data_IF_015548419964
#
_entry.id   IF_015548419964
#
_cell.length_a   1.000
_cell.length_b   1.000
_cell.length_c   1.000
_cell.angle_alpha   90.00
_cell.angle_beta   90.00
_cell.angle_gamma   90.00
#
_symmetry.space_group_name_H-M   'P 1'
#
loop_
_entity.id
_entity.type
_entity.pdbx_description
1 polymer ?
#
# COMPACT_ATOMS: atom_id res chain seq x y z
N UNK A 1 24.87 15.12 -30.53
CA UNK A 1 23.18 14.80 -29.83
C UNK A 1 23.32 13.35 -29.47
N UNK A 2 23.03 12.59 -28.18
CA UNK A 2 22.56 11.58 -28.06
C UNK A 2 21.36 10.78 -28.93
N UNK A 3 21.10 10.00 -29.12
CA UNK A 3 19.92 9.58 -29.89
C UNK A 3 18.64 8.79 -28.77
N UNK A 4 17.65 9.95 -29.07
CA UNK A 4 16.53 9.67 -28.40
C UNK A 4 16.24 7.74 -28.61
N UNK A 5 16.55 7.64 -27.33
CA UNK A 5 16.26 5.79 -27.52
C UNK A 5 14.85 5.59 -27.35
N UNK A 6 14.08 4.68 -28.04
CA UNK A 6 12.67 4.73 -28.38
C UNK A 6 12.06 3.79 -27.05
N UNK A 7 11.05 4.13 -26.20
CA UNK A 7 10.62 3.25 -25.53
C UNK A 7 10.91 2.11 -25.33
N UNK A 8 10.73 1.41 -26.23
CA UNK A 8 10.78 0.11 -26.46
C UNK A 8 11.78 -0.31 -26.56
N UNK A 9 13.34 0.33 -26.57
CA UNK A 9 14.38 -0.16 -27.04
C UNK A 9 14.95 0.41 -25.33
N UNK A 10 14.21 1.03 -24.60
CA UNK A 10 14.60 1.28 -23.69
C UNK A 10 13.96 0.27 -21.93
N UNK A 11 13.20 -0.04 -22.73
CA UNK A 11 12.71 -1.31 -22.05
C UNK A 11 13.15 -2.42 -22.08
N UNK A 12 13.46 -2.92 -23.51
CA UNK A 12 14.10 -4.20 -23.62
C UNK A 12 15.89 -4.07 -22.56
N UNK A 13 16.24 -3.03 -22.81
CA UNK A 13 17.37 -2.64 -21.88
C UNK A 13 17.20 -3.11 -20.72
N UNK A 14 16.09 -2.60 -20.14
CA UNK A 14 16.14 -2.71 -18.49
C UNK A 14 15.67 -4.04 -18.11
N UNK A 15 15.17 -4.64 -19.22
CA UNK A 15 14.99 -6.64 -18.74
C UNK A 15 16.03 -7.40 -18.82
N UNK A 16 16.97 -6.77 -19.86
CA UNK A 16 18.25 -7.61 -19.75
C UNK A 16 19.25 -7.09 -19.09
N UNK A 17 19.14 -6.30 -18.35
CA UNK A 17 19.51 -5.83 -17.10
C UNK A 17 19.39 -6.37 -15.82
N UNK A 18 18.15 -6.15 -15.57
CA UNK A 18 16.88 -7.10 -14.61
C UNK A 18 17.65 -8.83 -14.91
N UNK A 19 17.64 -9.38 -15.46
CA UNK A 19 18.05 -10.88 -15.88
C UNK A 19 19.65 -10.83 -15.75
N UNK A 20 20.35 -10.03 -16.56
CA UNK A 20 21.82 -9.88 -15.64
C UNK A 20 21.94 -10.27 -13.79
N UNK A 21 21.14 -9.29 -13.17
CA UNK A 21 21.21 -9.28 -12.03
C UNK A 21 20.62 -10.73 -11.25
N UNK A 22 19.82 -11.02 -12.04
CA UNK A 22 19.83 -12.19 -11.12
C UNK A 22 20.84 -13.42 -11.63
N UNK A 23 21.30 -13.88 -12.66
CA UNK A 23 22.12 -15.03 -12.95
C UNK A 23 21.44 -15.92 -13.08
N UNK A 24 21.64 -16.96 -12.28
CA UNK A 24 21.31 -18.28 -12.66
C UNK A 24 19.93 -18.53 -11.82
N UNK A 25 19.23 -17.46 -10.63
CA UNK A 25 18.15 -17.38 -10.32
C UNK A 25 16.71 -17.23 -10.73
N UNK A 26 15.93 -17.81 -10.87
CA UNK A 26 14.60 -17.43 -11.49
C UNK A 26 13.37 -16.74 -9.82
N UNK A 27 13.14 -16.00 -10.66
CA UNK A 27 11.97 -15.17 -9.90
C UNK A 27 10.98 -15.49 -10.25
N UNK A 28 10.30 -16.53 -9.68
CA UNK A 28 8.73 -16.70 -9.31
C UNK A 28 7.33 -16.01 -8.85
N UNK A 29 6.33 -15.52 -9.52
CA UNK A 29 5.14 -14.82 -8.75
C UNK A 29 4.13 -16.01 -8.50
N UNK A 30 3.37 -15.56 -7.39
CA UNK A 30 2.33 -16.20 -7.47
C UNK A 30 1.27 -16.04 -8.05
N UNK A 31 0.13 -17.25 -8.10
CA UNK A 31 -1.04 -17.43 -8.82
C UNK A 31 -1.60 -15.77 -8.89
N UNK A 32 -2.07 -15.28 -8.03
CA UNK A 32 -2.31 -14.11 -7.72
C UNK A 32 -1.76 -12.95 -8.46
N UNK A 33 -0.90 -13.05 -8.85
CA UNK A 33 -0.13 -11.90 -9.65
C UNK A 33 -1.31 -11.69 -11.35
N UNK A 34 -1.23 -13.17 -11.49
CA UNK A 34 -1.40 -13.27 -12.89
C UNK A 34 -2.73 -13.54 -12.95
N UNK A 35 -3.46 -13.80 -12.10
CA UNK A 35 -4.92 -13.81 -12.18
C UNK A 35 -5.95 -12.44 -11.90
N UNK A 36 -5.16 -11.04 -11.49
CA UNK A 36 -5.25 -9.82 -11.71
C UNK A 36 -5.26 -9.66 -13.37
N UNK A 37 -4.63 -10.16 -14.32
CA UNK A 37 -4.19 -10.06 -15.96
C UNK A 37 -5.26 -10.62 -16.49
N UNK A 38 -5.88 -11.78 -15.52
CA UNK A 38 -6.80 -12.74 -16.40
C UNK A 38 -6.38 -13.99 -16.75
N UNK A 39 -4.93 -14.43 -16.12
CA UNK A 39 -4.37 -15.80 -16.86
C UNK A 39 -4.42 -16.39 -15.14
N UNK A 40 -4.72 -17.88 -15.59
CA UNK A 40 -4.63 -19.24 -15.07
C UNK A 40 -2.96 -19.83 -15.50
N UNK A 41 -1.65 -19.07 -15.70
CA UNK A 41 -0.44 -19.58 -15.08
C UNK A 41 0.44 -19.36 -13.60
N UNK A 42 1.42 -19.80 -14.15
CA UNK A 42 2.70 -19.82 -13.06
C UNK A 42 3.42 -19.16 -13.37
N UNK A 43 3.45 -18.61 -15.21
CA UNK A 43 4.39 -18.24 -15.76
C UNK A 43 5.43 -18.88 -16.03
N UNK A 44 6.90 -18.88 -15.69
CA UNK A 44 8.22 -19.24 -15.55
C UNK A 44 7.94 -20.57 -14.59
N UNK A 45 6.95 -20.67 -13.96
CA UNK A 45 6.99 -21.80 -13.08
C UNK A 45 8.27 -21.66 -12.28
N UNK A 46 8.76 -23.10 -12.14
CA UNK A 46 9.62 -23.88 -11.69
C UNK A 46 10.92 -23.26 -12.62
N UNK A 47 10.81 -23.19 -14.06
CA UNK A 47 11.47 -22.91 -14.83
C UNK A 47 11.97 -24.40 -15.72
N UNK A 48 13.47 -25.27 -16.03
CA UNK A 48 13.62 -26.35 -16.29
C UNK A 48 14.01 -27.28 -15.30
N UNK A 49 13.75 -26.60 -14.14
CA UNK A 49 14.74 -27.47 -12.94
C UNK A 49 16.25 -27.18 -12.83
N UNK A 50 16.88 -26.18 -13.79
CA UNK A 50 18.27 -26.23 -13.33
C UNK A 50 19.23 -24.79 -13.09
N UNK A 51 17.71 -23.98 -13.00
CA UNK A 51 17.57 -22.81 -12.21
C UNK A 51 17.45 -23.04 -10.66
N UNK A 52 18.03 -22.30 -10.17
CA UNK A 52 17.79 -21.99 -8.51
C UNK A 52 16.57 -20.59 -8.51
N UNK A 53 15.65 -21.24 -7.62
CA UNK A 53 14.77 -19.90 -7.17
C UNK A 53 15.44 -19.18 -6.76
N UNK A 54 14.71 -17.72 -6.27
CA UNK A 54 15.62 -16.69 -6.14
C UNK A 54 14.54 -16.31 -4.53
N UNK A 55 15.75 -16.90 -3.73
CA UNK A 55 15.64 -16.87 -2.32
C UNK A 55 16.58 -15.46 -1.67
N UNK A 56 15.31 -14.89 -0.41
CA UNK A 56 16.16 -13.64 0.46
C UNK A 56 16.23 -12.63 -0.83
N UNK A 57 16.67 -11.68 -0.68
CA UNK A 57 17.01 -10.32 -0.89
C UNK A 57 17.06 -10.46 -2.73
N UNK A 58 15.84 -9.15 -2.98
CA UNK A 58 15.92 -9.32 -5.00
C UNK A 58 17.23 -7.98 -5.33
N UNK A 59 18.30 -8.49 -5.66
CA UNK A 59 18.95 -7.71 -6.08
C UNK A 59 19.04 -6.77 -7.02
N UNK A 60 17.48 -6.49 -7.80
CA UNK A 60 16.85 -5.74 -8.80
C UNK A 60 16.19 -4.33 -7.73
N UNK A 61 15.63 -5.09 -6.53
CA UNK A 61 15.26 -4.02 -5.52
C UNK A 61 16.25 -3.47 -4.96
N UNK A 62 16.07 -1.97 -4.38
CA UNK A 62 17.10 -1.36 -3.25
C UNK A 62 17.21 -2.36 -2.08
N UNK A 63 18.22 -2.24 -1.68
CA UNK A 63 18.74 -3.29 -0.41
C UNK A 63 18.00 -2.74 1.25
N UNK A 64 17.32 -3.14 1.88
CA UNK A 64 16.40 -3.06 3.04
C UNK A 64 17.57 -3.34 4.71
N UNK A 65 17.87 -2.36 5.20
CA UNK A 65 18.20 -2.59 6.12
C UNK A 65 17.77 -3.86 6.87
N UNK A 66 18.94 -4.82 8.09
CA UNK A 66 18.86 -5.61 8.79
C UNK A 66 17.61 -5.55 9.48
N UNK A 67 17.60 -4.02 10.04
CA UNK A 67 16.08 -4.17 10.88
C UNK A 67 15.53 -2.74 10.22
N UNK A 68 14.49 -3.14 9.13
CA UNK A 68 13.47 -2.14 8.77
C UNK A 68 12.75 -1.79 9.39
N UNK A 69 12.87 -0.19 9.43
CA UNK A 69 11.50 0.42 10.26
C UNK A 69 10.42 1.30 8.93
N UNK A 70 9.11 1.60 9.37
CA UNK A 70 8.00 1.78 8.23
C UNK A 70 8.58 2.67 7.42
N UNK A 71 9.63 3.68 7.95
CA UNK A 71 10.07 4.90 7.06
C UNK A 71 10.93 3.94 5.62
N UNK A 72 11.29 2.97 5.91
CA UNK A 72 12.66 2.10 4.69
C UNK A 72 11.49 1.46 4.16
N UNK A 73 10.22 1.29 4.03
CA UNK A 73 9.20 0.69 3.79
C UNK A 73 8.96 1.30 2.66
N UNK A 74 8.63 2.59 3.46
CA UNK A 74 7.71 4.10 2.34
C UNK A 74 8.90 4.12 1.25
N UNK A 75 10.27 4.40 1.57
CA UNK A 75 11.79 4.84 0.23
C UNK A 75 11.90 3.31 -0.46
N UNK A 76 11.39 2.45 0.29
CA UNK A 76 12.17 1.27 -0.93
C UNK A 76 11.43 0.28 -1.70
N UNK A 77 10.11 0.36 -1.03
CA UNK A 77 8.93 -0.43 -1.56
C UNK A 77 7.66 -0.17 -2.22
N UNK A 78 6.83 1.43 -1.07
CA UNK A 78 5.97 2.03 -1.94
C UNK A 78 6.57 3.03 -2.86
N UNK A 79 7.33 3.76 -3.00
CA UNK A 79 7.37 4.27 -4.42
C UNK A 79 7.38 3.63 -5.81
N UNK A 80 6.68 4.61 -6.62
CA UNK A 80 5.82 5.86 -6.55
C UNK A 80 4.85 5.59 -5.67
N UNK A 81 3.72 4.85 -5.50
CA UNK A 81 2.72 4.79 -5.12
C UNK A 81 2.36 5.35 -3.62
N UNK A 82 3.83 5.59 -2.75
CA UNK A 82 3.06 6.28 -1.47
C UNK A 82 3.08 8.09 -1.54
N UNK A 83 3.74 8.58 -2.46
CA UNK A 83 2.79 10.34 -2.67
C UNK A 83 1.21 10.05 -2.04
N UNK A 84 0.72 9.35 -2.31
CA UNK A 84 -1.12 9.34 -2.03
C UNK A 84 -1.11 9.23 -0.84
N UNK A 85 0.01 8.61 0.22
CA UNK A 85 -0.55 8.33 1.38
C UNK A 85 0.12 9.40 2.32
N UNK A 86 1.49 10.41 1.32
CA UNK A 86 2.11 11.39 1.94
C UNK A 86 0.94 12.71 1.61
N UNK A 87 0.71 12.75 0.41
CA UNK A 87 -0.33 14.03 0.39
C UNK A 87 -1.59 13.72 1.54
N UNK A 88 -2.41 12.61 1.54
CA UNK A 88 -3.09 12.72 2.22
C UNK A 88 -3.02 12.94 4.21
N UNK A 89 -2.17 12.29 4.33
CA UNK A 89 -1.52 12.75 5.77
C UNK A 89 -1.18 14.12 5.84
N UNK A 90 -0.28 14.70 5.06
CA UNK A 90 0.14 15.91 4.51
C UNK A 90 -1.60 16.79 4.67
N UNK A 91 -2.61 16.79 3.98
CA UNK A 91 -3.82 17.09 4.14
C UNK A 91 -4.14 16.97 5.73
N UNK A 92 -3.97 16.49 6.24
CA UNK A 92 -4.80 16.21 7.66
C UNK A 92 -4.20 16.69 8.39
N UNK A 93 -3.17 17.18 8.09
CA UNK A 93 -2.00 18.08 9.06
C UNK A 93 -2.14 19.52 8.75
N UNK A 94 -2.35 19.80 7.65
CA UNK A 94 -2.83 21.39 7.39
C UNK A 94 -4.10 21.21 7.75
N UNK A 95 -4.83 20.56 8.38
CA UNK A 95 -6.41 20.61 8.56
C UNK A 95 -6.66 20.72 10.18
N UNK A 96 -5.20 20.76 10.78
CA UNK A 96 -5.47 20.79 12.14
C UNK A 96 -5.49 19.29 12.53
N UNK A 97 -5.65 18.14 12.30
CA UNK A 97 -6.41 16.73 12.86
C UNK A 97 -5.09 16.11 13.82
N UNK A 98 -5.44 15.68 14.58
CA UNK A 98 -4.93 14.94 16.09
C UNK A 98 -3.49 13.63 14.92
N UNK A 99 -2.36 13.55 15.60
CA UNK A 99 -1.78 12.73 15.23
C UNK A 99 -1.99 11.57 15.05
N UNK A 100 -3.01 10.51 15.79
CA UNK A 100 -3.94 9.56 15.58
C UNK A 100 -4.44 9.66 14.16
N UNK A 101 -5.24 10.67 13.63
CA UNK A 101 -5.93 10.73 12.64
C UNK A 101 -4.96 11.02 11.49
N UNK A 102 -3.48 11.87 11.84
CA UNK A 102 -2.70 11.66 10.86
C UNK A 102 -1.98 10.60 10.46
N UNK A 103 -1.58 9.50 11.16
CA UNK A 103 -1.17 8.27 11.00
C UNK A 103 -1.97 6.98 10.15
N UNK A 104 -3.50 7.34 10.89
CA UNK A 104 -4.34 6.80 9.62
C UNK A 104 -4.42 7.02 8.54
N UNK A 105 -4.32 8.84 8.12
CA UNK A 105 -4.25 8.72 6.27
C UNK A 105 -2.96 8.83 5.74
N UNK A 106 -1.87 8.35 6.89
CA UNK A 106 -0.53 7.90 6.43
C UNK A 106 -0.53 6.93 6.17
N UNK A 107 -1.23 5.45 6.35
CA UNK A 107 -1.59 4.54 6.36
C UNK A 107 -2.74 3.85 5.40
N UNK A 108 -3.89 4.45 5.44
CA UNK A 108 -4.90 3.80 4.92
C UNK A 108 -4.48 2.99 3.79
N UNK A 109 -4.11 3.30 3.08
CA UNK A 109 -4.07 2.91 1.34
C UNK A 109 -2.42 1.87 1.47
N UNK A 110 -1.99 1.62 2.54
CA UNK A 110 -0.70 0.72 2.49
C UNK A 110 -0.89 -0.03 1.76
N UNK A 111 -1.72 -1.12 1.92
CA UNK A 111 -2.28 -2.41 0.82
C UNK A 111 -1.93 -2.14 -0.64
N UNK A 112 -2.95 -1.04 -0.57
CA UNK A 112 -2.88 -0.80 -2.56
C UNK A 112 -1.10 0.04 -3.00
N UNK A 113 -0.31 0.66 -1.92
CA UNK A 113 0.89 1.33 -2.32
C UNK A 113 1.74 -0.08 -2.51
N UNK A 114 1.87 -1.35 -1.65
CA UNK A 114 2.78 -2.30 -1.90
C UNK A 114 2.46 -3.43 -1.86
N UNK A 115 1.01 -3.84 -1.26
CA UNK A 115 1.05 -5.33 -1.05
C UNK A 115 -0.10 -5.99 -2.23
N UNK A 116 -1.82 -5.98 -0.99
CA UNK A 116 -2.92 -6.36 -1.99
C UNK A 116 -3.37 -5.16 -2.29
N UNK A 117 -4.31 -5.01 -3.52
CA UNK A 117 -5.15 -4.29 -3.44
C UNK A 117 -6.68 -4.43 -3.32
N UNK A 118 -6.87 -5.62 -3.98
CA UNK A 118 -8.38 -6.12 -3.25
C UNK A 118 -8.90 -6.39 -1.87
N UNK A 119 -9.53 -5.74 -1.66
CA UNK A 119 -10.09 -5.53 0.25
C UNK A 119 -8.63 -4.83 0.98
N UNK A 120 -8.08 -4.13 -0.03
CA UNK A 120 -7.04 -3.18 0.58
C UNK A 120 -7.13 -2.37 2.27
N UNK A 121 -8.04 -1.93 2.37
CA UNK A 121 -8.73 -1.66 3.74
C UNK A 121 -8.47 -2.67 4.65
N UNK A 122 -8.69 -3.53 4.58
CA UNK A 122 -8.45 -5.07 5.03
C UNK A 122 -6.99 -5.70 5.73
N UNK A 123 -6.33 -5.51 4.50
CA UNK A 123 -5.30 -6.07 4.40
C UNK A 123 -4.16 -4.96 4.85
N UNK A 124 -4.57 -3.82 4.77
CA UNK A 124 -3.50 -2.75 5.49
C UNK A 124 -3.93 -2.73 6.99
N UNK A 125 -4.57 -2.92 7.43
CA UNK A 125 -5.58 -3.02 8.88
C UNK A 125 -4.69 -3.81 9.41
N UNK A 126 -4.90 -5.59 8.69
CA UNK A 126 -4.24 -6.51 9.38
C UNK A 126 -2.25 -6.51 9.24
N UNK A 127 -2.04 -5.62 8.33
CA UNK A 127 -0.51 -5.30 8.46
C UNK A 127 -0.56 -4.55 9.58
N UNK A 128 -1.20 -3.42 9.74
CA UNK A 128 -0.83 -2.47 10.66
C UNK A 128 -0.98 -3.00 12.35
N UNK A 129 -2.01 -3.80 12.37
CA UNK A 129 -2.58 -3.80 13.94
C UNK A 129 -2.06 -4.09 14.83
N UNK A 130 -0.82 -4.85 14.92
CA UNK A 130 0.05 -5.11 15.96
C UNK A 130 0.54 -3.58 16.36
N UNK A 131 0.73 -3.38 15.27
CA UNK A 131 1.79 -1.89 15.74
C UNK A 131 1.19 -0.47 16.05
N UNK A 132 -0.17 -0.09 15.77
CA UNK A 132 -1.16 0.87 15.96
C UNK A 132 -2.14 1.07 16.88
N UNK A 133 -2.43 1.76 17.29
CA UNK A 133 -4.22 1.73 18.23
C UNK A 133 -5.19 1.13 17.79
N UNK A 134 -5.66 0.32 18.34
CA UNK A 134 -6.99 -0.13 17.81
C UNK A 134 -7.79 0.26 16.82
N UNK A 135 -8.29 1.76 17.42
CA UNK A 135 -8.63 3.09 16.40
C UNK A 135 -7.86 2.87 15.15
N UNK A 136 -7.25 2.69 15.03
CA UNK A 136 -6.12 3.42 13.65
C UNK A 136 -6.27 2.30 13.02
N UNK A 137 -6.31 0.95 13.68
CA UNK A 137 -6.50 0.01 12.54
C UNK A 137 -7.88 -0.42 12.14
N UNK A 138 -8.86 -0.16 12.68
CA UNK A 138 -10.49 -0.37 13.10
C UNK A 138 -10.86 0.88 11.91
N UNK A 139 -10.23 2.36 11.98
CA UNK A 139 -10.65 3.16 10.41
C UNK A 139 -10.09 3.04 9.73
N UNK A 140 -8.70 2.46 9.43
CA UNK A 140 -8.06 1.81 8.04
C UNK A 140 -9.09 0.88 7.63
N UNK A 141 -9.36 0.10 8.39
CA UNK A 141 -10.02 -1.24 7.76
C UNK A 141 -11.44 -0.88 7.07
N UNK A 142 -12.12 0.25 7.53
CA UNK A 142 -13.81 0.48 7.23
C UNK A 142 -13.72 1.72 6.48
N UNK A 143 -12.66 2.44 6.69
CA UNK A 143 -12.60 3.54 5.22
C UNK A 143 -12.26 3.05 3.69
N UNK A 144 -12.58 1.98 3.43
CA UNK A 144 -12.62 1.39 2.24
C UNK A 144 -14.38 0.96 1.82
N UNK A 145 -15.10 0.84 2.81
CA UNK A 145 -16.74 1.13 2.48
C UNK A 145 -16.73 2.51 2.87
N UNK A 146 -16.84 3.28 4.28
CA UNK A 146 -16.71 4.62 3.77
C UNK A 146 -16.69 5.55 2.29
N UNK A 147 -15.51 5.46 1.88
CA UNK A 147 -15.35 6.09 0.73
C UNK A 147 -16.51 6.29 0.13
N UNK A 148 -17.63 5.18 -0.23
CA UNK A 148 -18.73 5.57 -1.25
C UNK A 148 -19.85 5.97 -0.46
N UNK A 149 -19.72 6.43 0.36
CA UNK A 149 -20.89 7.21 1.16
C UNK A 149 -21.14 8.30 1.68
N UNK A 150 -21.26 9.40 1.60
CA UNK A 150 -21.65 10.75 1.30
C UNK A 150 -21.73 11.36 3.49
N UNK A 151 -21.22 12.37 3.30
CA UNK A 151 -21.59 12.90 5.01
C UNK A 151 -21.47 14.57 5.17
N UNK A 152 -23.16 14.51 4.94
CA UNK A 152 -23.15 16.01 4.80
C UNK A 152 -22.14 16.78 6.14
N UNK A 153 -22.47 16.15 7.06
CA UNK A 153 -21.60 16.92 8.75
C UNK A 153 -20.58 17.22 8.80
N UNK A 154 -19.76 16.57 7.97
CA UNK A 154 -18.57 16.88 7.45
C UNK A 154 -18.19 17.11 6.18
N UNK A 155 -19.09 17.64 5.31
CA UNK A 155 -19.30 17.88 4.13
C UNK A 155 -18.50 17.13 3.48
N UNK A 156 -18.49 15.77 3.35
CA UNK A 156 -17.87 14.95 2.40
C UNK A 156 -18.82 14.35 1.41
N UNK A 157 -19.03 14.90 -0.34
CA UNK A 157 -19.72 14.40 -0.85
C UNK A 157 -19.06 13.01 -1.66
N UNK A 158 -20.23 12.40 -2.01
CA UNK A 158 -19.93 11.33 -3.02
C UNK A 158 -18.38 11.84 -4.37
N UNK A 159 -17.14 11.24 -4.30
CA UNK A 159 -16.54 11.69 -4.78
C UNK A 159 -16.69 12.06 -6.79
N UNK A 160 -16.44 13.32 -7.72
CA UNK A 160 -17.07 12.85 -8.70
C UNK A 160 -15.88 11.98 -9.37
N UNK A 161 -14.57 11.66 -9.04
CA UNK A 161 -13.86 11.05 -9.66
C UNK A 161 -13.91 9.60 -9.63
N UNK A 162 -15.03 9.13 -9.24
CA UNK A 162 -15.75 7.76 -8.76
C UNK A 162 -16.64 7.40 -9.74
N UNK A 163 -17.49 8.86 -10.29
CA UNK A 163 -18.25 8.30 -11.70
C UNK A 163 -17.78 7.68 -12.58
N UNK A 164 -16.94 8.48 -12.84
CA UNK A 164 -15.80 8.76 -13.58
C UNK A 164 -15.03 7.45 -13.97
N UNK A 165 -14.15 6.80 -12.97
CA UNK A 165 -13.12 5.91 -12.61
C UNK A 165 -14.49 4.25 -12.74
N UNK A 166 -15.56 4.06 -12.42
CA UNK A 166 -16.02 3.35 -12.36
C UNK A 166 -17.49 3.25 -12.72
N UNK A 167 -17.76 4.31 -13.34
CA UNK A 167 -19.35 4.21 -13.86
C UNK A 167 -20.14 4.69 -13.42
N UNK A 168 -21.21 5.67 -14.25
CA UNK A 168 -22.27 6.12 -13.09
C UNK A 168 -23.23 4.76 -13.29
N UNK A 169 -23.48 3.52 -13.79
CA UNK A 169 -24.29 2.72 -13.57
C UNK A 169 -23.32 1.17 -12.15
N UNK A 170 -22.28 1.76 -11.92
CA UNK A 170 -21.83 0.64 -10.80
C UNK A 170 -22.62 0.95 -9.72
N UNK A 171 -23.07 -0.17 -9.15
CA UNK A 171 -23.84 -0.63 -8.23
C UNK A 171 -22.75 -1.11 -7.22
N UNK A 172 -22.75 -0.85 -5.85
CA UNK A 172 -21.87 -1.54 -4.70
C UNK A 172 -22.56 -2.67 -4.27
N UNK A 173 -21.52 -3.69 -3.55
CA UNK A 173 -21.37 -5.19 -3.61
C UNK A 173 -22.46 -5.18 -1.88
N UNK A 174 -23.00 -5.81 -1.73
CA UNK A 174 -24.14 -5.92 -0.81
C UNK A 174 -23.39 -5.63 0.71
N UNK A 175 -22.10 -6.44 0.86
CA UNK A 175 -21.33 -6.32 2.04
C UNK A 175 -20.79 -4.92 2.19
N UNK A 176 -20.35 -4.33 1.08
CA UNK A 176 -20.33 -3.06 1.37
C UNK A 176 -21.28 -1.89 2.19
N UNK A 177 -22.32 -2.16 1.47
CA UNK A 177 -23.99 -1.46 2.28
C UNK A 177 -23.66 -2.09 3.52
N UNK A 178 -23.80 -3.08 3.80
CA UNK A 178 -24.00 -3.74 5.59
C UNK A 178 -22.88 -3.47 6.15
N UNK A 179 -21.45 -3.43 5.95
CA UNK A 179 -20.14 -3.01 6.41
C UNK A 179 -20.34 -1.08 6.38
N UNK A 180 -20.86 -0.34 5.76
CA UNK A 180 -20.92 0.95 6.10
C UNK A 180 -22.06 1.09 7.38
N UNK A 181 -23.49 0.36 6.89
CA UNK A 181 -24.30 0.52 7.96
C UNK A 181 -24.07 0.08 9.40
N UNK A 182 -23.19 -0.87 9.31
CA UNK A 182 -22.34 -1.22 10.60
C UNK A 182 -21.55 -0.11 11.24
N UNK A 183 -20.83 0.26 10.69
CA UNK A 183 -19.94 1.42 10.96
C UNK A 183 -20.29 2.60 11.48
N UNK A 184 -21.77 3.26 10.88
CA UNK A 184 -22.22 4.16 11.06
C UNK A 184 -22.46 4.29 12.47
N UNK A 185 -22.50 3.16 13.38
CA UNK A 185 -22.77 2.94 14.85
C UNK A 185 -22.03 2.79 15.42
N UNK A 186 -20.94 2.84 14.80
CA UNK A 186 -19.27 2.77 15.72
C UNK A 186 -18.89 3.72 16.59
N UNK A 187 -18.73 3.31 17.46
CA UNK A 187 -17.99 4.94 18.22
C UNK A 187 -16.64 5.96 17.80
N UNK A 188 -16.54 5.01 16.44
CA UNK A 188 -14.49 5.06 15.87
C UNK A 188 -15.28 5.94 14.52
N UNK A 189 -16.58 6.25 14.04
CA UNK A 189 -16.70 6.09 12.80
C UNK A 189 -16.18 7.63 12.44
N UNK A 190 -15.81 8.59 13.21
CA UNK A 190 -15.93 9.88 12.92
C UNK A 190 -14.35 9.49 12.33
N UNK A 191 -13.59 8.99 13.15
CA UNK A 191 -12.00 8.69 12.84
C UNK A 191 -11.56 8.35 11.68
N UNK A 192 -12.67 7.39 10.45
CA UNK A 192 -12.53 6.60 9.84
C UNK A 192 -12.87 7.54 8.59
N UNK A 193 -13.69 8.39 8.96
CA UNK A 193 -14.93 9.61 7.87
C UNK A 193 -13.63 10.44 7.39
N UNK A 194 -12.93 11.07 9.16
CA UNK A 194 -11.88 11.65 8.78
C UNK A 194 -10.17 11.15 7.45
N UNK A 195 -10.58 10.28 7.26
CA UNK A 195 -9.38 9.39 6.54
C UNK A 195 -10.08 9.63 5.40
N UNK A 196 -11.37 9.53 5.17
CA UNK A 196 -12.26 9.61 3.74
C UNK A 196 -11.83 11.24 3.13
N UNK A 197 -12.27 11.80 4.23
CA UNK A 197 -12.02 13.45 3.77
C UNK A 197 -10.75 14.13 3.32
N UNK A 198 -9.73 13.27 3.88
CA UNK A 198 -8.46 13.73 3.32
C UNK A 198 -7.92 12.61 2.68
N UNK A 199 -8.51 11.72 1.97
CA UNK A 199 -8.16 10.68 1.07
C UNK A 199 -8.39 11.56 -0.75
N UNK A 200 -7.20 12.37 -0.68
CA UNK A 200 -7.30 13.30 -2.31
C UNK A 200 -6.97 12.29 -3.37
N UNK A 201 -8.51 11.91 -3.76
CA UNK A 201 -8.43 11.21 -5.14
C UNK A 201 -7.58 11.75 -6.49
N UNK A 202 -7.17 12.94 -6.41
CA UNK A 202 -6.65 13.95 -7.70
C UNK A 202 -5.41 14.17 -6.90
N UNK A 203 -4.41 13.49 -7.09
CA UNK A 203 -3.05 13.42 -6.89
C UNK A 203 -2.50 15.23 -7.18
N UNK A 204 -1.95 15.70 -6.50
CA UNK A 204 -1.12 17.21 -7.06
C UNK A 204 0.29 16.68 -7.31
N UNK A 205 0.58 17.23 -8.97
CA UNK A 205 1.79 16.54 -9.48
C UNK A 205 2.96 17.60 -9.15
N UNK A 206 2.40 18.35 -8.30
CA UNK A 206 3.48 20.22 -8.34
C UNK A 206 3.49 19.92 -6.80
N UNK A 207 2.86 18.82 -5.92
CA UNK A 207 3.16 18.81 -4.72
C UNK A 207 4.07 17.04 -4.37
N UNK A 208 5.07 17.66 -3.95
CA UNK A 208 6.15 16.32 -3.61
C UNK A 208 6.29 16.40 -2.38
N UNK A 209 6.11 15.33 -1.49
CA UNK A 209 6.20 15.56 0.46
C UNK A 209 6.75 14.35 0.60
N UNK A 210 7.90 14.34 1.45
CA UNK A 210 8.92 13.40 1.96
C UNK A 210 8.42 12.75 3.31
N UNK A 211 8.77 11.73 3.23
CA UNK A 211 8.31 10.84 4.39
C UNK A 211 9.02 11.48 5.63
N UNK A 212 9.72 12.21 5.63
CA UNK A 212 10.89 12.82 6.84
C UNK A 212 9.91 13.98 7.78
N UNK A 213 8.89 14.54 7.01
CA UNK A 213 7.92 15.22 7.70
C UNK A 213 7.32 14.48 8.74
N UNK A 214 6.67 13.48 8.33
CA UNK A 214 5.78 12.32 9.45
C UNK A 214 6.81 11.82 10.12
N UNK A 215 8.18 11.78 10.33
CA UNK A 215 9.25 11.47 11.26
C UNK A 215 8.37 11.06 13.06
N UNK A 216 8.27 12.36 13.25
CA UNK A 216 7.95 12.42 14.71
C UNK A 216 6.17 11.75 15.21
N UNK A 217 5.77 11.97 13.95
CA UNK A 217 4.35 11.56 13.71
C UNK A 217 4.36 9.97 13.80
N UNK A 218 4.83 9.04 13.46
CA UNK A 218 5.51 8.07 13.09
C UNK A 218 5.97 7.45 14.61
N UNK A 219 7.13 8.17 15.00
CA UNK A 219 7.44 7.73 16.52
C UNK A 219 6.65 7.68 17.92
N UNK A 220 5.32 8.03 17.26
CA UNK A 220 4.60 8.62 18.88
C UNK A 220 3.40 6.98 18.45
N UNK A 221 3.10 7.21 17.46
CA UNK A 221 1.83 6.54 16.75
C UNK A 221 2.14 4.92 16.02
N UNK A 222 3.37 4.64 16.14
CA UNK A 222 3.56 3.30 14.97
C UNK A 222 5.06 2.82 15.96
N UNK A 223 4.45 1.93 16.54
CA UNK A 223 5.44 0.85 17.49
C UNK A 223 6.29 0.21 16.79
N UNK A 224 7.60 0.66 16.07
CA UNK A 224 8.38 -0.20 15.55
C UNK A 224 9.36 -0.95 16.66
N UNK A 225 9.14 -2.40 15.65
CA UNK A 225 10.02 -3.32 16.66
C UNK A 225 11.26 -2.57 16.61
N UNK A 226 12.23 -3.56 17.59
CA UNK A 226 13.68 -2.85 17.58
C UNK A 226 14.28 -4.42 16.85
N UNK A 227 13.74 -5.32 16.71
CA UNK A 227 14.19 -6.12 15.22
C UNK A 227 14.33 -5.94 14.35
N UNK A 228 13.30 -4.66 13.91
CA UNK A 228 12.72 -4.38 12.89
C UNK A 228 11.69 -4.85 11.86
N UNK A 229 10.90 -4.74 11.15
CA UNK A 229 9.29 -5.08 10.39
C UNK A 229 9.71 -6.35 9.91
N UNK A 230 9.08 -7.23 10.15
CA UNK A 230 8.97 -8.39 9.66
C UNK A 230 10.34 -9.83 9.97
N UNK A 231 11.04 -9.21 11.19
CA UNK A 231 11.91 -9.84 11.79
C UNK A 231 10.96 -9.97 13.53
N UNK A 232 10.79 -9.48 13.37
CA UNK A 232 9.81 -10.01 15.07
C UNK A 232 8.56 -10.98 14.71
N UNK A 233 8.04 -11.26 15.60
CA UNK A 233 6.85 -12.11 15.82
C UNK A 233 5.60 -11.96 16.39
N UNK A 234 5.30 -10.97 15.34
CA UNK A 234 3.78 -10.60 15.45
C UNK A 234 2.95 -11.44 14.39
N UNK A 235 1.72 -11.24 14.40
CA UNK A 235 0.59 -12.34 13.69
C UNK A 235 0.59 -11.42 12.02
N UNK A 236 1.35 -9.79 12.19
CA UNK A 236 1.54 -9.88 10.56
C UNK A 236 2.76 -9.25 10.03
N UNK A 237 4.06 -10.10 10.64
CA UNK A 237 5.45 -10.15 10.25
C UNK A 237 5.86 -10.80 8.93
N UNK A 238 4.65 -11.71 8.81
CA UNK A 238 4.90 -12.46 7.54
C UNK A 238 4.74 -11.43 6.27
N UNK A 239 3.61 -10.46 6.31
CA UNK A 239 3.59 -9.59 5.30
C UNK A 239 4.21 -8.63 5.31
N UNK A 240 5.11 -8.09 5.81
CA UNK A 240 6.17 -7.20 6.13
C UNK A 240 7.80 -7.90 5.28
N UNK A 241 7.73 -9.76 5.88
CA UNK A 241 8.59 -9.89 4.86
C UNK A 241 8.40 -10.26 3.22
N UNK A 242 6.86 -10.39 3.00
CA UNK A 242 6.17 -10.48 1.81
C UNK A 242 6.56 -9.55 0.98
N UNK A 243 6.60 -8.19 1.48
CA UNK A 243 6.83 -6.67 0.80
C UNK A 243 8.88 -6.44 0.54
N UNK A 244 9.17 -6.80 1.66
CA UNK A 244 10.72 -7.33 1.69
C UNK A 244 11.05 -7.93 0.32
N UNK A 245 10.52 -9.46 0.41
CA UNK A 245 11.23 -10.36 -0.52
C UNK A 245 10.28 -10.57 -1.39
N UNK A 246 8.87 -10.44 -2.96
CA UNK A 246 7.80 -10.35 -2.92
C UNK A 246 8.46 -12.09 -3.87
N UNK A 247 9.45 -12.14 -4.44
CA UNK A 247 9.90 -13.13 -5.10
C UNK A 247 10.31 -14.45 -4.49
N UNK A 248 10.34 -14.08 -3.28
CA UNK A 248 10.80 -15.22 -1.77
C UNK A 248 10.05 -16.56 -1.43
N UNK A 249 10.23 -17.74 -2.03
CA UNK A 249 9.24 -19.29 -1.94
C UNK A 249 9.14 -19.41 -1.08
N UNK A 250 9.23 -18.59 0.39
CA UNK A 250 9.12 -19.22 1.58
C UNK A 250 7.60 -18.69 2.71
#
# INVERSE_FOLDING_TARGET
MPKEQSFAAFTEELEIQQMQQLGDRLATKSLLYHLADGEQTLGVGFGNGEQKLLMGEDPRLPPMPEAPNLMDFFRLRFAPAQQHLLQSANLAQQNGLPDKIVIACLLHDIAVAGFIRSDHGYWGAQMIEPYVDEEVSWAIRVHQALRFFPDESVGYAYPDAYVKMFGGDYELEPYIVAEYERAREHKWYMTSRMICVNDLYSFDPDIVIEIDQFEDVIGRNFKQPVEGLGNDNTPSSHMWRTLRRPANAL
#
